data_IF_514126000104
#
_entry.id   IF_514126000104
#
_cell.length_a   1.000
_cell.length_b   1.000
_cell.length_c   1.000
_cell.angle_alpha   90.00
_cell.angle_beta   90.00
_cell.angle_gamma   90.00
#
_symmetry.space_group_name_H-M   'P 1'
#
loop_
_entity.id
_entity.type
_entity.pdbx_description
1 polymer ?
#
# COMPACT_ATOMS: atom_id res chain seq x y z
N UNK A 1 16.56 -38.43 47.40
CA UNK A 1 15.74 -38.52 46.23
C UNK A 1 14.93 -36.68 46.21
N UNK A 2 15.66 -36.61 45.40
CA UNK A 2 15.81 -34.65 45.16
C UNK A 2 14.47 -34.76 44.21
N UNK A 3 13.17 -33.74 44.91
CA UNK A 3 11.83 -33.45 43.93
C UNK A 3 12.12 -32.59 43.07
N UNK A 4 11.97 -33.23 42.26
CA UNK A 4 11.84 -32.18 40.57
C UNK A 4 10.71 -31.52 40.75
N UNK A 5 10.52 -30.19 40.71
CA UNK A 5 9.62 -29.09 41.21
C UNK A 5 8.71 -29.18 39.63
N UNK A 6 7.57 -29.56 39.60
CA UNK A 6 6.41 -29.83 37.91
C UNK A 6 7.05 -28.61 37.97
N UNK A 7 7.24 -26.80 38.23
CA UNK A 7 7.51 -25.71 37.25
C UNK A 7 9.02 -25.60 36.47
N UNK A 8 9.39 -26.87 37.05
CA UNK A 8 10.93 -26.90 36.08
C UNK A 8 10.70 -28.34 34.42
N UNK A 9 9.39 -29.03 34.88
CA UNK A 9 9.02 -29.64 33.63
C UNK A 9 8.09 -29.15 32.95
N UNK A 10 7.33 -27.84 33.68
CA UNK A 10 6.66 -27.67 32.50
C UNK A 10 7.05 -26.06 31.22
N UNK A 11 8.40 -25.64 32.00
CA UNK A 11 8.84 -24.86 31.67
C UNK A 11 10.32 -25.09 30.24
N UNK A 12 10.19 -26.48 30.36
CA UNK A 12 11.01 -27.00 29.55
C UNK A 12 9.92 -27.56 28.40
N UNK A 13 8.84 -27.87 28.68
CA UNK A 13 7.89 -28.37 27.70
C UNK A 13 7.39 -26.79 27.17
N UNK A 14 6.85 -25.95 27.36
CA UNK A 14 6.90 -24.42 26.64
C UNK A 14 7.69 -23.94 26.25
N UNK A 15 9.12 -24.73 26.07
CA UNK A 15 10.30 -23.69 25.47
C UNK A 15 10.21 -24.58 23.93
N UNK A 16 10.23 -26.02 24.01
CA UNK A 16 10.15 -26.82 23.30
C UNK A 16 9.03 -26.73 22.26
N UNK A 17 7.63 -26.37 23.08
CA UNK A 17 6.63 -25.96 22.26
C UNK A 17 6.51 -25.14 21.13
N UNK A 18 7.11 -23.45 22.14
CA UNK A 18 7.05 -22.41 20.94
C UNK A 18 8.27 -22.70 20.17
N UNK A 19 9.70 -23.05 20.16
CA UNK A 19 10.67 -23.89 19.29
C UNK A 19 10.18 -24.51 18.13
N UNK A 20 9.43 -25.42 18.41
CA UNK A 20 8.46 -26.24 17.25
C UNK A 20 7.63 -25.14 16.46
N UNK A 21 6.96 -24.47 16.57
CA UNK A 21 5.77 -23.83 16.10
C UNK A 21 6.65 -22.80 15.35
N UNK A 22 7.58 -22.08 15.84
CA UNK A 22 8.50 -21.25 15.45
C UNK A 22 9.31 -22.15 13.85
N UNK A 23 9.96 -23.00 14.08
CA UNK A 23 10.43 -23.98 12.78
C UNK A 23 9.29 -24.19 12.02
N UNK A 24 8.07 -24.35 12.42
CA UNK A 24 6.77 -24.71 11.87
C UNK A 24 6.46 -23.52 10.10
N UNK A 25 6.74 -22.26 10.67
CA UNK A 25 6.19 -21.34 10.17
C UNK A 25 6.94 -20.57 9.01
N UNK A 26 8.36 -21.13 9.05
CA UNK A 26 9.16 -20.63 8.13
C UNK A 26 9.58 -21.75 6.92
N UNK A 27 8.97 -22.60 7.01
CA UNK A 27 8.30 -23.35 5.86
C UNK A 27 7.46 -23.00 5.12
N UNK A 28 6.61 -22.36 5.60
CA UNK A 28 5.51 -22.09 4.16
C UNK A 28 5.36 -20.44 3.26
N UNK A 29 6.61 -20.26 3.14
CA UNK A 29 6.81 -19.17 2.28
C UNK A 29 7.76 -19.26 1.14
N UNK A 30 8.32 -20.70 1.20
CA UNK A 30 9.11 -20.77 -0.27
C UNK A 30 8.61 -22.13 -1.05
N UNK A 31 6.96 -21.98 -1.36
CA UNK A 31 6.44 -22.43 -2.44
C UNK A 31 6.26 -21.69 -3.61
N UNK A 32 7.29 -21.02 -4.03
CA UNK A 32 6.67 -20.85 -6.01
C UNK A 32 6.02 -21.60 -6.37
N UNK A 33 4.95 -21.57 -6.63
CA UNK A 33 3.94 -21.61 -7.13
C UNK A 33 4.69 -21.64 -8.96
N UNK A 34 4.96 -22.69 -9.14
CA UNK A 34 5.41 -22.63 -10.47
C UNK A 34 4.05 -23.65 -11.20
N UNK A 35 3.32 -22.69 -11.76
CA UNK A 35 2.05 -23.63 -12.52
C UNK A 35 3.09 -24.39 -13.50
N UNK A 36 2.29 -25.98 -13.37
CA UNK A 36 3.22 -26.86 -14.42
C UNK A 36 2.88 -26.75 -15.88
N UNK A 37 1.56 -25.91 -16.36
CA UNK A 37 0.66 -25.67 -17.42
C UNK A 37 1.16 -24.90 -18.23
N UNK A 38 1.85 -23.71 -17.81
CA UNK A 38 2.07 -22.42 -18.26
C UNK A 38 3.66 -22.57 -19.36
N UNK A 39 3.04 -22.85 -20.75
CA UNK A 39 4.22 -22.73 -21.74
C UNK A 39 4.52 -21.48 -21.73
N UNK A 40 4.27 -20.75 -21.75
CA UNK A 40 4.63 -19.04 -21.94
C UNK A 40 5.22 -18.66 -20.54
N UNK A 41 6.14 -18.18 -20.66
CA UNK A 41 6.73 -17.25 -19.26
C UNK A 41 6.89 -15.68 -19.68
N UNK A 42 6.04 -15.14 -18.59
CA UNK A 42 6.50 -14.03 -18.44
C UNK A 42 7.57 -13.20 -18.91
N UNK A 43 8.12 -12.42 -19.62
CA UNK A 43 9.04 -11.27 -19.56
C UNK A 43 8.98 -10.16 -18.42
N UNK A 44 9.97 -10.10 -17.62
CA UNK A 44 9.72 -9.03 -16.34
C UNK A 44 9.88 -7.30 -17.17
N UNK A 45 8.98 -6.75 -17.19
CA UNK A 45 8.54 -5.63 -17.79
C UNK A 45 9.77 -4.41 -17.98
N UNK A 46 10.84 -4.97 -16.73
CA UNK A 46 12.25 -4.26 -16.48
C UNK A 46 12.96 -4.55 -17.63
N UNK A 47 12.79 -5.59 -18.41
CA UNK A 47 13.90 -6.89 -19.18
C UNK A 47 13.33 -6.07 -20.29
N UNK A 48 12.06 -5.64 -20.74
CA UNK A 48 11.76 -4.86 -22.44
C UNK A 48 12.24 -3.35 -22.43
N UNK A 49 12.60 -2.89 -23.80
CA UNK A 49 13.48 -1.87 -23.72
C UNK A 49 12.83 -1.37 -24.90
N UNK A 50 12.46 -0.34 -24.61
CA UNK A 50 11.47 0.02 -25.80
C UNK A 50 12.56 1.31 -26.70
N UNK A 51 13.11 1.05 -27.53
CA UNK A 51 14.03 2.05 -28.74
C UNK A 51 13.07 2.74 -29.92
N UNK A 52 12.10 3.33 -29.86
CA UNK A 52 11.20 3.94 -31.09
C UNK A 52 11.21 5.25 -30.94
N UNK A 53 10.47 6.18 -32.18
CA UNK A 53 10.05 7.27 -32.42
C UNK A 53 8.65 7.52 -31.97
N UNK A 54 7.73 6.43 -31.50
CA UNK A 54 6.36 6.42 -30.97
C UNK A 54 6.46 6.38 -29.52
N UNK A 55 7.06 4.97 -28.94
CA UNK A 55 6.60 5.43 -27.36
C UNK A 55 7.60 5.64 -26.50
N UNK A 56 9.05 6.13 -26.64
CA UNK A 56 9.96 6.97 -26.19
C UNK A 56 9.89 7.94 -25.85
N UNK A 57 9.17 8.52 -26.89
CA UNK A 57 8.71 9.90 -26.52
C UNK A 57 7.83 10.19 -25.42
N UNK A 58 6.89 9.14 -25.41
CA UNK A 58 5.90 9.27 -24.76
C UNK A 58 5.76 8.88 -23.13
N UNK A 59 7.01 7.76 -23.18
CA UNK A 59 7.10 7.34 -21.79
C UNK A 59 7.62 8.32 -21.03
N UNK A 60 8.90 9.49 -21.76
CA UNK A 60 9.59 10.41 -21.36
C UNK A 60 8.23 11.20 -21.24
N UNK A 61 7.66 12.11 -21.67
CA UNK A 61 6.53 12.93 -21.19
C UNK A 61 5.54 12.23 -19.90
N UNK A 62 5.35 11.18 -19.87
CA UNK A 62 4.56 10.40 -18.60
C UNK A 62 5.77 10.58 -17.38
N UNK A 63 7.01 10.12 -17.24
CA UNK A 63 8.04 10.38 -16.07
C UNK A 63 8.54 12.42 -16.05
N UNK A 64 8.64 12.81 -16.91
CA UNK A 64 8.70 14.15 -16.81
C UNK A 64 7.80 15.49 -16.81
N UNK A 65 6.45 15.19 -16.63
CA UNK A 65 5.25 15.91 -17.37
C UNK A 65 3.92 15.69 -16.44
N UNK A 66 3.92 13.99 -16.75
CA UNK A 66 2.09 13.59 -16.13
C UNK A 66 2.32 13.16 -14.85
N UNK A 67 3.34 12.41 -14.37
CA UNK A 67 3.22 12.19 -12.91
C UNK A 67 3.59 13.70 -12.16
N UNK A 68 4.35 14.56 -12.11
CA UNK A 68 4.89 15.65 -12.05
C UNK A 68 3.53 16.29 -11.27
N UNK A 69 3.07 16.66 -12.29
CA UNK A 69 1.34 17.25 -12.88
C UNK A 69 0.29 16.36 -11.82
N UNK A 70 0.54 14.95 -11.88
CA UNK A 70 -0.33 14.17 -11.11
C UNK A 70 -0.65 14.69 -9.85
N UNK A 71 1.06 14.70 -9.55
CA UNK A 71 1.47 14.47 -7.85
C UNK A 71 1.01 15.85 -7.41
N UNK A 72 0.92 17.00 -8.14
CA UNK A 72 0.92 18.20 -7.72
C UNK A 72 -0.73 18.81 -7.59
N UNK A 73 -1.65 17.99 -8.84
CA UNK A 73 -2.92 18.32 -8.46
C UNK A 73 -3.64 17.79 -7.05
N UNK A 74 -3.02 15.90 -6.76
CA UNK A 74 -3.36 15.75 -5.65
C UNK A 74 -3.21 16.55 -4.43
N UNK A 75 -1.62 16.93 -4.31
CA UNK A 75 -1.84 18.34 -3.20
C UNK A 75 -2.68 19.64 -3.67
N UNK A 76 -3.28 19.70 -4.48
CA UNK A 76 -4.03 21.22 -4.62
C UNK A 76 -5.23 20.76 -3.91
N UNK A 77 -5.59 19.28 -4.46
CA UNK A 77 -6.82 19.02 -3.88
C UNK A 77 -6.76 18.46 -2.96
N UNK A 78 -6.02 18.39 -1.74
CA UNK A 78 -5.94 17.80 -0.37
C UNK A 78 -6.07 16.55 -0.43
N UNK A 79 -5.47 15.78 -1.53
CA UNK A 79 -5.45 14.05 -1.11
C UNK A 79 -4.43 13.77 -0.13
N UNK A 80 -3.13 14.78 -0.21
CA UNK A 80 -2.10 14.26 1.29
C UNK A 80 -2.57 14.77 2.34
N UNK A 81 -3.29 15.84 2.41
CA UNK A 81 -3.97 16.70 3.28
C UNK A 81 -4.89 15.55 4.04
N UNK A 82 -5.50 15.02 3.68
CA UNK A 82 -6.49 13.92 4.50
C UNK A 82 -5.76 12.70 5.02
N UNK A 83 -4.65 12.45 4.61
CA UNK A 83 -3.83 11.19 5.24
C UNK A 83 -3.23 11.93 6.33
N UNK A 84 -2.47 13.40 6.70
CA UNK A 84 -2.27 13.82 7.71
C UNK A 84 -3.31 14.72 8.55
N UNK A 85 -4.39 14.55 8.29
CA UNK A 85 -5.66 14.67 8.97
C UNK A 85 -5.99 13.14 9.93
N UNK A 86 -5.99 12.16 9.06
CA UNK A 86 -6.15 10.78 9.19
C UNK A 86 -5.19 10.42 10.16
N UNK A 87 -3.71 10.62 10.09
CA UNK A 87 -2.65 10.30 11.03
C UNK A 87 -2.90 11.27 12.55
N UNK A 88 -3.23 12.29 12.35
CA UNK A 88 -3.36 13.60 13.44
C UNK A 88 -2.07 14.46 13.42
N UNK A 89 -1.62 14.49 11.85
CA UNK A 89 -0.04 15.75 11.94
C UNK A 89 -1.01 16.88 11.46
N UNK A 90 -2.10 17.25 11.24
CA UNK A 90 -2.88 18.14 10.79
C UNK A 90 -4.29 18.36 11.25
N UNK A 91 -4.82 19.30 11.83
CA UNK A 91 -6.48 19.68 11.86
C UNK A 91 -6.99 20.27 10.89
N UNK A 92 -8.02 19.60 10.46
CA UNK A 92 -8.85 20.15 9.36
C UNK A 92 -9.81 19.15 8.85
N UNK A 93 -10.45 19.15 8.26
CA UNK A 93 -11.96 18.53 7.56
C UNK A 93 -11.39 17.82 6.18
N UNK A 94 -12.18 16.57 5.95
CA UNK A 94 -12.26 15.72 4.93
C UNK A 94 -12.00 16.31 3.55
N UNK A 95 -10.99 16.57 2.58
CA UNK A 95 -11.42 17.13 1.91
C UNK A 95 -11.56 16.39 0.15
N UNK A 96 -12.79 16.97 -0.84
CA UNK A 96 -12.93 16.05 -1.56
C UNK A 96 -14.41 15.33 -1.54
N UNK A 97 -14.75 14.92 -3.16
CA UNK A 97 -15.81 14.43 -2.91
C UNK A 97 -16.36 12.78 -3.25
N UNK A 98 -15.54 12.16 -2.83
CA UNK A 98 -15.62 10.69 -3.23
C UNK A 98 -15.21 9.95 -1.54
N UNK A 99 -15.55 8.96 -1.22
CA UNK A 99 -15.16 8.14 0.14
C UNK A 99 -13.66 7.34 -0.37
N UNK A 100 -13.44 6.88 -2.05
CA UNK A 100 -12.31 6.91 -2.94
C UNK A 100 -11.07 7.30 -3.09
N UNK A 101 -11.60 8.76 -2.86
CA UNK A 101 -10.26 9.91 -3.11
C UNK A 101 -8.81 9.76 -3.10
N UNK A 102 -8.38 8.66 -1.57
CA UNK A 102 -7.37 8.06 -1.60
C UNK A 102 -6.50 7.11 -2.56
N UNK A 103 -7.47 6.69 -3.82
CA UNK A 103 -7.25 5.93 -4.83
C UNK A 103 -5.83 7.17 -5.68
N UNK A 104 -6.50 8.22 -5.73
CA UNK A 104 -5.53 9.03 -6.28
C UNK A 104 -4.39 8.71 -6.37
N UNK A 105 -3.68 9.08 -5.22
CA UNK A 105 -2.62 9.31 -4.42
C UNK A 105 -1.99 7.58 -4.71
N UNK A 106 -2.80 6.98 -4.50
CA UNK A 106 -2.27 5.40 -4.59
C UNK A 106 -1.78 4.70 -6.26
N UNK A 107 -2.38 5.10 -7.51
CA UNK A 107 -2.57 5.10 -8.24
C UNK A 107 -1.28 5.92 -9.17
N UNK A 108 -1.15 7.17 -8.69
CA UNK A 108 0.42 7.56 -9.11
C UNK A 108 1.27 7.56 -8.27
N UNK A 109 1.70 6.51 -7.11
CA UNK A 109 2.18 6.11 -6.96
C UNK A 109 3.03 4.98 -7.63
N UNK A 110 1.67 4.05 -7.85
CA UNK A 110 2.32 2.83 -8.53
C UNK A 110 2.64 3.06 -10.26
N UNK A 111 2.11 3.84 -11.20
CA UNK A 111 2.91 4.85 -11.76
C UNK A 111 4.11 5.60 -11.60
N UNK A 112 4.19 5.79 -10.96
CA UNK A 112 6.03 6.43 -10.53
C UNK A 112 6.49 5.41 -10.45
N UNK A 113 6.21 4.44 -9.27
CA UNK A 113 7.23 3.30 -9.65
C UNK A 113 7.53 2.63 -10.51
N UNK A 114 6.69 2.54 -11.23
CA UNK A 114 6.92 1.99 -12.60
C UNK A 114 7.74 2.47 -13.44
N UNK A 115 7.44 4.19 -13.23
CA UNK A 115 8.28 4.51 -13.93
C UNK A 115 10.00 4.83 -13.51
N UNK A 116 10.23 4.81 -12.03
CA UNK A 116 11.70 4.63 -11.51
C UNK A 116 12.24 3.12 -12.09
N UNK A 117 11.18 1.77 -12.08
CA UNK A 117 11.61 0.86 -12.45
C UNK A 117 12.70 1.08 -13.44
N UNK A 118 12.15 1.85 -14.52
CA UNK A 118 12.40 1.55 -15.94
C UNK A 118 13.44 2.80 -16.28
N UNK A 119 13.51 3.96 -15.34
CA UNK A 119 14.47 4.91 -15.41
C UNK A 119 14.28 5.70 -13.87
N UNK A 120 15.92 5.20 -13.05
CA UNK A 120 15.65 6.01 -12.10
C UNK A 120 15.91 7.24 -12.18
N UNK A 121 15.00 7.73 -10.75
CA UNK A 121 15.17 9.20 -10.32
C UNK A 121 15.04 9.50 -9.29
N UNK A 122 16.50 10.01 -8.49
CA UNK A 122 16.80 10.45 -7.60
C UNK A 122 15.86 10.96 -6.82
N UNK A 123 15.06 12.30 -7.12
CA UNK A 123 14.19 13.39 -6.55
C UNK A 123 12.64 12.62 -6.40
N UNK A 124 12.22 11.70 -7.81
CA UNK A 124 10.98 11.34 -7.70
C UNK A 124 10.89 10.18 -6.22
N UNK A 125 12.15 9.46 -6.42
CA UNK A 125 12.44 8.12 -5.23
C UNK A 125 12.06 8.79 -3.92
N UNK A 126 13.07 9.47 -3.54
CA UNK A 126 12.81 10.70 -2.46
C UNK A 126 11.40 11.33 -2.10
N UNK A 127 10.92 11.90 -3.08
CA UNK A 127 9.64 12.58 -2.79
C UNK A 127 8.32 10.97 -2.88
N UNK A 128 8.26 10.29 -3.47
CA UNK A 128 7.43 8.81 -2.79
C UNK A 128 7.74 8.51 -1.42
N UNK A 129 9.38 8.44 -1.02
CA UNK A 129 9.07 7.72 -0.09
C UNK A 129 8.55 8.48 1.36
N UNK A 130 8.58 9.86 0.90
CA UNK A 130 7.69 11.37 1.89
C UNK A 130 6.57 10.89 1.73
N UNK A 131 5.97 10.49 0.32
CA UNK A 131 4.50 10.50 0.76
C UNK A 131 4.08 8.89 1.15
N UNK A 132 4.65 8.37 0.77
CA UNK A 132 4.24 7.00 1.38
C UNK A 132 4.47 6.88 2.68
N UNK A 133 5.74 7.50 3.53
CA UNK A 133 5.89 7.65 4.69
C UNK A 133 4.41 8.60 5.58
N UNK A 134 4.13 9.67 5.04
CA UNK A 134 2.75 10.17 5.28
C UNK A 134 1.61 9.33 5.25
N UNK A 135 1.24 8.31 4.55
CA UNK A 135 0.61 7.43 4.11
C UNK A 135 0.31 6.60 5.09
N UNK A 136 1.34 6.16 5.57
CA UNK A 136 1.60 5.05 6.63
C UNK A 136 1.12 5.53 8.12
N UNK A 137 1.04 7.03 7.73
CA UNK A 137 0.86 7.76 9.62
C UNK A 137 -0.28 7.45 9.77
N UNK A 138 -1.60 7.43 8.58
CA UNK A 138 -2.99 7.47 8.63
C UNK A 138 -3.39 6.07 8.25
N UNK A 139 -2.58 5.07 9.05
CA UNK A 139 -2.75 3.35 9.09
C UNK A 139 -3.18 3.49 10.59
N UNK A 140 -4.49 3.05 10.87
CA UNK A 140 -4.61 2.50 11.89
C UNK A 140 -4.25 1.35 12.48
N UNK A 141 -4.18 0.85 13.91
CA UNK A 141 -3.57 -0.20 14.35
C UNK A 141 -3.84 -1.46 13.86
N UNK A 142 -4.84 -1.75 13.32
CA UNK A 142 -4.96 -2.87 13.09
C UNK A 142 -5.26 -3.22 11.64
N UNK A 143 -4.33 -2.12 11.02
CA UNK A 143 -4.31 -2.03 9.23
C UNK A 143 -4.89 -1.44 8.67
N UNK A 144 -6.16 -1.06 8.78
CA UNK A 144 -7.42 -0.32 8.49
C UNK A 144 -6.91 1.09 8.01
N UNK A 145 -7.07 1.31 6.59
CA UNK A 145 -6.69 2.76 5.70
C UNK A 145 -7.57 2.86 4.64
N UNK A 146 -8.50 3.82 5.46
CA UNK A 146 -9.50 4.87 4.47
C UNK A 146 -9.50 5.95 5.11
N UNK A 147 -8.89 7.32 4.67
CA UNK A 147 -8.80 8.56 4.81
C UNK A 147 -10.74 8.95 5.52
N UNK A 148 -11.41 8.88 4.24
CA UNK A 148 -12.96 9.46 4.20
C UNK A 148 -13.54 8.70 5.42
N UNK A 149 -13.55 7.17 5.86
CA UNK A 149 -14.06 6.75 7.08
C UNK A 149 -13.10 6.93 8.13
N UNK A 150 -11.73 7.30 8.97
CA UNK A 150 -11.10 7.77 9.64
C UNK A 150 -11.71 9.30 9.94
N UNK A 151 -11.78 10.14 8.65
CA UNK A 151 -12.06 11.45 8.81
C UNK A 151 -13.31 12.22 8.78
N UNK A 152 -14.18 10.66 9.36
CA UNK A 152 -15.54 11.10 9.22
C UNK A 152 -16.14 11.90 8.13
N UNK A 153 -15.62 11.89 6.78
CA UNK A 153 -16.12 12.43 5.54
C UNK A 153 -17.69 12.17 5.49
N UNK A 154 -18.61 12.31 6.22
CA UNK A 154 -20.35 11.51 6.54
C UNK A 154 -20.69 12.70 5.11
N UNK A 155 -20.14 14.06 4.54
CA UNK A 155 -21.20 14.87 3.70
C UNK A 155 -21.29 14.36 2.90
N UNK A 156 -20.58 13.28 2.25
CA UNK A 156 -21.23 12.60 1.15
C UNK A 156 -22.27 11.53 0.84
N UNK A 157 -23.66 11.46 1.55
CA UNK A 157 -24.67 11.10 1.87
C UNK A 157 -24.45 9.31 2.04
N UNK A 158 -25.59 8.62 2.48
CA UNK A 158 -25.64 7.37 2.68
C UNK A 158 -25.10 6.61 1.08
N UNK A 159 -24.47 6.48 0.39
CA UNK A 159 -24.03 6.46 -1.01
C UNK A 159 -22.64 5.53 -0.46
N UNK A 160 -21.45 6.38 0.48
CA UNK A 160 -20.56 5.57 1.08
C UNK A 160 -20.32 4.88 2.21
N UNK A 161 -21.27 4.79 3.40
CA UNK A 161 -21.36 4.12 4.29
C UNK A 161 -21.19 5.11 5.40
N UNK A 162 -21.48 5.23 6.72
CA UNK A 162 -20.75 6.07 7.62
C UNK A 162 -19.89 4.87 8.67
N UNK A 163 -19.45 4.03 8.18
CA UNK A 163 -18.65 2.52 8.84
C UNK A 163 -17.84 2.06 8.26
N UNK A 164 -16.89 0.99 8.79
CA UNK A 164 -16.12 0.54 7.50
C UNK A 164 -16.78 -0.86 7.13
N UNK A 165 -16.88 -1.03 6.08
CA UNK A 165 -17.18 -2.25 4.99
C UNK A 165 -18.94 -2.43 4.82
N UNK A 166 -19.15 -0.93 5.19
CA UNK A 166 -20.69 -0.82 4.87
C UNK A 166 -21.26 -1.05 3.77
N UNK A 167 -20.69 -0.39 3.24
CA UNK A 167 -21.08 -0.21 1.31
C UNK A 167 -19.75 -0.64 0.63
N UNK A 168 -20.34 -1.44 -0.57
CA UNK A 168 -19.39 -1.53 -1.44
C UNK A 168 -18.76 -0.78 -2.09
N UNK A 169 -20.02 0.39 -2.63
CA UNK A 169 -19.06 1.74 -3.53
C UNK A 169 -18.49 2.33 -2.54
N UNK A 170 -18.23 2.19 -1.39
CA UNK A 170 -16.87 2.55 -0.75
C UNK A 170 -15.39 2.70 -1.31
N UNK A 171 -15.63 1.62 -1.85
CA UNK A 171 -14.32 0.88 -2.76
C UNK A 171 -13.05 0.82 -1.92
N UNK A 172 -13.17 0.69 -0.20
CA UNK A 172 -12.16 0.27 0.41
C UNK A 172 -11.32 -0.55 0.54
N UNK A 173 -11.52 -1.98 -0.55
CA UNK A 173 -10.93 -2.77 -1.15
C UNK A 173 -10.26 -2.53 -2.24
N UNK A 174 -10.80 -1.72 -3.23
CA UNK A 174 -10.43 -1.40 -4.30
C UNK A 174 -9.45 -0.50 -4.09
N UNK A 175 -9.20 0.62 -3.12
CA UNK A 175 -8.07 1.26 -3.05
C UNK A 175 -7.27 0.78 -2.17
N UNK A 176 -7.43 0.16 -1.35
CA UNK A 176 -6.29 -1.13 -1.11
C UNK A 176 -5.77 -1.81 -2.22
N UNK A 177 -5.98 -1.86 -3.09
CA UNK A 177 -5.56 -3.25 -4.02
C UNK A 177 -4.48 -1.99 -5.22
N UNK A 178 -4.66 -1.22 -4.94
CA UNK A 178 -4.28 -0.13 -5.76
C UNK A 178 -2.54 0.39 -4.73
N UNK A 179 -2.52 0.28 -3.62
CA UNK A 179 -1.62 0.35 -2.84
C UNK A 179 -0.30 -1.05 -2.25
N UNK A 180 -0.78 -1.95 -2.50
CA UNK A 180 -0.02 -2.95 -2.57
C UNK A 180 0.19 -3.91 -3.71
#
# INVERSE_FOLDING_TARGET
MKSISLLHIMNRITKYLFGSVALFSMSACNNSYVQPDAPIKEVPFTQVHLDDNFWTPRIETNRTVSIPSAFKECEKNGRFDNFAIAGGLMKGEHRGDFSFDDTDPYKIIEGASYSLAVKYDKALDAYLDSVITLIATAQEPDGYLTTCVTNKCYRLSGWWGKSRWEKINSHELYNSGHLY
#
